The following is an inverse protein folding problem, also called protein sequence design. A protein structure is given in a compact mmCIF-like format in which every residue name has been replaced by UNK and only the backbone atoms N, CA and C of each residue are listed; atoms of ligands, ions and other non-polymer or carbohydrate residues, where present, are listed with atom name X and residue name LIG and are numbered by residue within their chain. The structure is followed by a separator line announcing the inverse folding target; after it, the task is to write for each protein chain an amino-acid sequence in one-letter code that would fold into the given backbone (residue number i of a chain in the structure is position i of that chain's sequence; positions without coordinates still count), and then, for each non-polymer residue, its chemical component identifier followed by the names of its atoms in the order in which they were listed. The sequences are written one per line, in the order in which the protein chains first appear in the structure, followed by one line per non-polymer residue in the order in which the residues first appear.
data_IF_097556822091
#
_entry.id   IF_097556822091
#
_cell.length_a   1.000
_cell.length_b   1.000
_cell.length_c   1.000
_cell.angle_alpha   90.00
_cell.angle_beta   90.00
_cell.angle_gamma   90.00
#
_symmetry.space_group_name_H-M   'P 1'
#
loop_
_entity.id
_entity.type
_entity.pdbx_description
1 polymer ?
#
# COMPACT_ATOMS: atom_id res chain seq x y z
N UNK A 1 15.26 2.92 -18.58
CA UNK A 1 13.90 2.79 -18.30
C UNK A 1 12.71 2.55 -19.90
N UNK A 2 11.75 1.29 -19.88
CA UNK A 2 11.25 0.40 -20.86
C UNK A 2 10.51 1.54 -21.14
N UNK A 3 9.76 1.67 -22.30
CA UNK A 3 9.20 3.12 -22.76
C UNK A 3 7.64 2.56 -22.28
N UNK A 4 7.35 1.32 -22.20
CA UNK A 4 6.05 0.98 -22.12
C UNK A 4 5.78 1.45 -20.37
N UNK A 5 6.45 1.72 -19.42
CA UNK A 5 6.79 2.39 -18.33
C UNK A 5 6.37 3.69 -18.02
N UNK A 6 6.98 4.31 -18.90
CA UNK A 6 7.02 6.06 -18.97
C UNK A 6 4.85 6.36 -19.11
N UNK A 7 4.54 5.75 -20.08
CA UNK A 7 3.42 5.86 -21.10
C UNK A 7 2.65 5.50 -19.70
N UNK A 8 2.51 4.22 -19.03
CA UNK A 8 2.36 3.67 -17.92
C UNK A 8 1.72 5.02 -17.19
N UNK A 9 2.94 4.89 -16.43
CA UNK A 9 3.30 6.30 -15.36
C UNK A 9 2.69 7.46 -15.76
N UNK A 10 2.46 8.09 -16.61
CA UNK A 10 1.86 9.05 -17.46
C UNK A 10 0.35 9.18 -17.17
N UNK A 11 -0.51 7.92 -17.85
CA UNK A 11 -1.71 7.75 -17.72
C UNK A 11 -2.02 7.37 -15.91
N UNK A 12 -1.10 6.84 -15.31
CA UNK A 12 -1.75 6.87 -13.85
C UNK A 12 -1.36 8.33 -12.83
N UNK A 13 -0.48 9.42 -13.56
CA UNK A 13 -0.36 10.66 -13.33
C UNK A 13 -1.94 11.45 -13.39
N UNK A 14 -2.26 11.57 -14.95
CA UNK A 14 -3.18 12.18 -15.44
C UNK A 14 -4.95 11.77 -14.44
N UNK A 15 -4.50 10.25 -14.43
CA UNK A 15 -5.84 9.67 -13.49
C UNK A 15 -5.73 10.15 -12.13
N UNK A 16 -4.61 10.01 -11.52
CA UNK A 16 -4.76 10.72 -10.42
C UNK A 16 -5.30 12.16 -9.99
N UNK A 17 -4.77 13.24 -10.92
CA UNK A 17 -5.16 14.63 -11.19
C UNK A 17 -6.88 14.81 -11.33
N UNK A 18 -6.96 14.05 -12.38
CA UNK A 18 -8.65 13.94 -12.74
C UNK A 18 -9.44 13.34 -10.85
N UNK A 19 -9.02 12.28 -10.76
CA UNK A 19 -9.54 12.03 -9.34
C UNK A 19 -9.42 13.06 -8.59
N UNK A 20 -8.60 13.81 -8.23
CA UNK A 20 -8.45 14.98 -7.21
C UNK A 20 -9.20 16.14 -7.65
N UNK A 21 -9.68 16.44 -8.87
CA UNK A 21 -10.22 17.50 -9.43
C UNK A 21 -11.89 17.12 -9.33
N UNK A 22 -12.18 15.55 -9.44
CA UNK A 22 -13.80 14.66 -9.02
C UNK A 22 -13.96 15.06 -7.74
N UNK A 23 -13.22 15.94 -6.46
CA UNK A 23 -13.48 15.86 -5.21
C UNK A 23 -13.18 14.60 -4.47
N UNK A 24 -12.56 13.65 -5.03
CA UNK A 24 -12.31 12.74 -4.77
C UNK A 24 -12.99 11.06 -3.63
N UNK A 25 -14.53 11.79 -4.06
CA UNK A 25 -15.50 10.95 -3.48
C UNK A 25 -16.53 10.39 -4.70
N UNK A 26 -16.35 10.98 -5.89
CA UNK A 26 -17.06 10.85 -6.81
C UNK A 26 -16.34 10.11 -7.63
N UNK A 27 -15.76 9.00 -7.75
CA UNK A 27 -15.29 7.65 -8.44
C UNK A 27 -16.11 7.99 -9.82
N UNK A 28 -17.22 7.82 -10.03
CA UNK A 28 -18.23 7.18 -11.49
C UNK A 28 -17.81 9.29 -12.45
N UNK A 29 -18.03 10.28 -11.44
CA UNK A 29 -17.41 11.74 -12.20
C UNK A 29 -16.09 11.43 -12.56
N UNK A 30 -14.65 10.77 -12.15
CA UNK A 30 -14.07 10.94 -12.17
C UNK A 30 -13.58 10.45 -13.89
N UNK A 31 -14.50 8.99 -13.73
CA UNK A 31 -14.43 8.44 -14.93
C UNK A 31 -14.98 9.27 -16.28
N UNK A 32 -16.32 9.89 -16.16
CA UNK A 32 -16.70 10.81 -16.58
C UNK A 32 -15.78 11.78 -17.58
N UNK A 33 -15.08 12.78 -16.14
CA UNK A 33 -14.30 13.72 -16.48
C UNK A 33 -12.95 13.36 -17.71
N UNK A 34 -12.35 11.79 -17.26
CA UNK A 34 -11.51 11.26 -17.74
C UNK A 34 -11.88 10.96 -19.53
N UNK A 35 -13.40 10.92 -19.75
CA UNK A 35 -13.40 10.28 -21.02
C UNK A 35 -13.89 11.87 -22.07
N UNK A 36 -14.18 12.69 -20.93
CA UNK A 36 -14.49 14.29 -21.63
C UNK A 36 -12.78 14.61 -21.69
N UNK A 37 -11.88 14.30 -21.29
CA UNK A 37 -10.35 15.02 -21.07
C UNK A 37 -9.78 14.16 -21.83
N UNK A 38 -10.04 12.83 -22.12
CA UNK A 38 -8.84 12.08 -22.74
C UNK A 38 -10.21 11.17 -23.72
N UNK A 39 -10.62 11.51 -24.71
CA UNK A 39 -11.66 10.67 -25.37
C UNK A 39 -11.20 9.65 -26.40
N UNK A 40 -10.05 9.68 -26.85
CA UNK A 40 -9.43 8.76 -27.68
C UNK A 40 -8.44 7.56 -26.52
N UNK A 41 -8.28 7.57 -25.38
CA UNK A 41 -8.35 6.63 -24.44
C UNK A 41 -9.03 5.32 -24.05
N UNK A 42 -8.59 4.36 -23.85
CA UNK A 42 -9.26 3.42 -23.40
C UNK A 42 -9.57 4.12 -21.48
N UNK A 43 -10.96 3.97 -21.31
CA UNK A 43 -10.77 4.58 -19.98
C UNK A 43 -10.97 3.43 -18.96
N UNK A 44 -10.33 3.83 -17.87
CA UNK A 44 -9.94 3.30 -16.91
C UNK A 44 -11.29 3.27 -16.03
N UNK A 45 -11.60 1.61 -15.27
CA UNK A 45 -12.33 1.54 -14.18
C UNK A 45 -12.67 1.94 -12.99
N UNK A 46 -13.63 2.62 -12.63
CA UNK A 46 -13.66 3.29 -11.11
C UNK A 46 -12.71 3.11 -10.10
N UNK A 47 -12.17 1.45 -9.90
CA UNK A 47 -11.52 1.00 -9.29
C UNK A 47 -10.56 1.13 -9.55
N UNK A 48 -9.65 1.42 -10.67
CA UNK A 48 -8.20 1.45 -11.80
C UNK A 48 -8.42 2.95 -10.59
N UNK A 49 -9.06 3.87 -10.71
CA UNK A 49 -8.92 5.49 -10.58
C UNK A 49 -8.08 5.38 -8.95
N UNK A 50 -9.47 4.82 -8.03
CA UNK A 50 -9.07 4.54 -6.63
C UNK A 50 -8.10 4.43 -6.27
N UNK A 51 -7.62 3.13 -6.70
CA UNK A 51 -6.18 2.25 -6.63
C UNK A 51 -5.32 2.69 -6.92
N UNK A 52 -4.91 4.10 -8.02
CA UNK A 52 -4.10 4.77 -8.27
C UNK A 52 -4.33 6.00 -7.42
N UNK A 53 -5.00 6.70 -6.61
CA UNK A 53 -5.00 7.52 -5.86
C UNK A 53 -4.38 7.01 -4.83
N UNK A 54 -4.89 5.86 -4.44
CA UNK A 54 -4.90 5.37 -2.95
C UNK A 54 -3.27 4.54 -3.03
N UNK A 55 -2.71 4.36 -3.94
CA UNK A 55 -1.03 4.53 -4.00
C UNK A 55 -0.02 5.45 -4.13
N UNK A 56 -0.46 6.39 -4.30
CA UNK A 56 0.28 7.35 -4.03
C UNK A 56 0.46 7.88 -3.23
N UNK A 57 -0.95 8.29 -2.11
CA UNK A 57 -1.00 8.56 -0.90
C UNK A 57 -0.57 7.75 0.14
N UNK A 58 -0.68 6.17 -0.35
CA UNK A 58 -0.08 5.47 0.56
C UNK A 58 1.36 4.93 0.61
N UNK A 59 2.26 5.04 -0.87
CA UNK A 59 3.03 4.52 -1.09
C UNK A 59 4.18 6.04 -1.86
N UNK A 60 3.77 7.11 -2.10
CA UNK A 60 4.56 7.94 -2.41
C UNK A 60 4.57 8.34 -3.66
N UNK A 61 4.75 6.84 -4.44
CA UNK A 61 4.74 6.92 -5.95
C UNK A 61 3.68 5.99 -6.38
N UNK A 62 4.17 6.28 -8.09
CA UNK A 62 2.98 6.04 -8.89
C UNK A 62 3.51 4.35 -9.18
N UNK A 63 4.06 3.20 -8.67
CA UNK A 63 3.76 2.11 -8.94
C UNK A 63 3.05 1.41 -10.15
N UNK A 64 3.40 1.73 -11.63
CA UNK A 64 2.57 0.32 -12.27
C UNK A 64 3.47 -0.53 -12.30
N UNK A 65 2.88 -1.66 -11.10
CA UNK A 65 3.17 -3.40 -10.87
C UNK A 65 2.96 -3.80 -12.34
N UNK A 66 4.02 -4.08 -13.26
CA UNK A 66 4.42 -5.30 -13.95
C UNK A 66 4.03 -6.19 -13.84
N UNK A 67 3.19 -6.81 -14.20
CA UNK A 67 2.91 -8.33 -13.45
C UNK A 67 4.64 -8.92 -14.30
N UNK A 68 5.37 -9.06 -13.56
CA UNK A 68 6.55 -9.58 -14.28
C UNK A 68 6.44 -11.28 -14.76
N UNK A 69 6.10 -11.42 -15.82
CA UNK A 69 5.43 -13.06 -16.11
C UNK A 69 6.35 -14.14 -15.98
N UNK A 70 7.26 -14.12 -15.37
CA UNK A 70 8.69 -14.89 -15.25
C UNK A 70 7.91 -16.09 -14.61
N UNK A 71 7.41 -15.83 -13.37
CA UNK A 71 7.04 -17.08 -12.39
C UNK A 71 6.22 -17.21 -12.09
N UNK A 72 5.03 -18.25 -11.94
CA UNK A 72 3.84 -18.88 -11.42
C UNK A 72 3.83 -17.94 -10.07
N UNK A 73 2.14 -17.43 -9.98
CA UNK A 73 1.80 -16.63 -9.28
C UNK A 73 1.99 -17.41 -7.69
N UNK A 74 2.16 -18.38 -7.60
CA UNK A 74 1.89 -19.07 -6.25
C UNK A 74 3.26 -19.35 -5.95
N UNK A 75 4.41 -19.33 -6.87
CA UNK A 75 5.99 -19.39 -6.86
C UNK A 75 6.68 -17.49 -5.82
N UNK A 76 5.68 -16.88 -6.83
CA UNK A 76 5.79 -15.47 -6.08
C UNK A 76 5.25 -15.28 -4.74
N UNK A 77 4.49 -15.69 -4.41
CA UNK A 77 3.80 -15.76 -3.35
C UNK A 77 4.54 -15.98 -2.43
N UNK A 78 5.43 -17.20 -2.38
CA UNK A 78 6.04 -18.34 -1.61
C UNK A 78 7.88 -17.43 -1.55
N UNK A 79 7.78 -17.05 -2.60
CA UNK A 79 9.94 -15.91 -2.90
C UNK A 79 9.37 -14.66 -1.91
N UNK A 80 8.13 -13.89 -1.83
CA UNK A 80 7.25 -12.89 -0.73
C UNK A 80 7.54 -13.05 0.24
N UNK A 81 6.77 -14.46 0.98
CA UNK A 81 6.55 -14.51 2.19
C UNK A 81 8.24 -14.40 2.80
N UNK A 82 9.27 -15.32 1.98
CA UNK A 82 10.31 -15.74 2.68
C UNK A 82 10.55 -13.93 2.95
N UNK A 83 10.94 -13.35 2.01
CA UNK A 83 11.50 -12.08 2.38
C UNK A 83 10.67 -10.94 3.04
N UNK A 84 9.29 -11.54 3.46
CA UNK A 84 8.73 -10.92 4.43
C UNK A 84 9.01 -11.46 5.79
N UNK A 85 9.15 -12.66 6.15
CA UNK A 85 9.34 -13.27 7.23
C UNK A 85 10.75 -12.79 7.69
N UNK A 86 11.66 -12.96 6.68
CA UNK A 86 13.11 -12.25 7.09
C UNK A 86 13.37 -10.95 7.45
N UNK A 87 12.89 -10.20 6.90
CA UNK A 87 12.54 -8.79 7.13
C UNK A 87 12.06 -8.31 8.41
N UNK A 88 11.01 -9.43 9.09
CA UNK A 88 10.80 -9.22 10.35
C UNK A 88 11.56 -9.66 11.43
N UNK A 89 11.97 -10.61 10.92
CA UNK A 89 13.64 -11.25 12.12
C UNK A 89 14.52 -10.61 12.13
N UNK A 90 14.80 -9.70 11.34
CA UNK A 90 16.13 -8.75 11.39
C UNK A 90 15.39 -6.99 12.14
N UNK A 91 13.91 -7.02 11.91
CA UNK A 91 13.93 -5.64 12.93
C UNK A 91 11.99 -6.01 12.63
N UNK A 92 11.54 -6.19 14.17
CA UNK A 92 10.06 -6.66 14.83
C UNK A 92 9.60 -5.44 14.47
N UNK A 93 9.89 -4.30 14.74
CA UNK A 93 9.44 -3.04 15.02
C UNK A 93 9.07 -2.35 13.37
N UNK A 94 9.36 -2.86 12.23
CA UNK A 94 8.94 -2.67 11.41
C UNK A 94 7.43 -2.41 11.10
N UNK A 95 6.83 -1.39 11.14
CA UNK A 95 5.34 -1.45 10.19
C UNK A 95 5.09 -2.17 9.02
N UNK A 96 3.79 -2.99 9.36
CA UNK A 96 2.90 -3.84 8.03
C UNK A 96 3.37 -2.58 6.71
N UNK A 97 3.71 -1.29 6.83
CA UNK A 97 3.52 -0.64 5.85
C UNK A 97 4.74 -0.88 4.94
N UNK A 98 6.25 -0.27 5.94
CA UNK A 98 7.36 -0.48 5.74
C UNK A 98 7.99 -1.77 5.14
N UNK A 99 7.11 -2.48 5.64
CA UNK A 99 7.41 -3.83 5.21
C UNK A 99 6.60 -4.32 3.40
N UNK A 100 5.43 -3.78 3.06
CA UNK A 100 5.16 -3.60 1.85
C UNK A 100 6.20 -3.06 0.75
N UNK A 101 6.47 -1.35 1.48
CA UNK A 101 7.26 -0.73 0.55
C UNK A 101 8.54 -1.57 -0.02
N UNK A 102 9.23 -2.26 1.10
CA UNK A 102 10.71 -3.00 0.76
C UNK A 102 10.33 -4.54 0.03
N UNK A 103 8.92 -5.18 0.08
CA UNK A 103 9.16 -6.31 -0.64
C UNK A 103 7.92 -6.13 -1.69
N UNK A 104 7.32 -5.30 -1.83
CA UNK A 104 6.35 -5.07 -3.14
C UNK A 104 5.16 -5.43 -2.64
N UNK A 105 5.06 -5.94 -1.15
CA UNK A 105 3.47 -7.09 -0.99
C UNK A 105 2.83 -6.36 -0.60
N UNK A 106 1.20 -6.08 -1.30
CA UNK A 106 0.59 -5.96 -0.30
C UNK A 106 0.11 -6.08 0.95
N UNK A 107 -0.24 -4.69 1.84
CA UNK A 107 -0.44 -4.81 2.67
C UNK A 107 -0.79 -6.26 3.96
N UNK A 108 -2.27 -6.13 3.19
CA UNK A 108 -3.40 -6.90 3.54
C UNK A 108 -2.93 -8.29 3.53
N UNK A 109 -2.10 -9.01 2.54
CA UNK A 109 -1.69 -10.26 1.98
C UNK A 109 -0.69 -10.00 3.20
N UNK A 110 0.41 -9.83 3.67
CA UNK A 110 1.10 -9.29 4.63
C UNK A 110 0.96 -9.59 5.52
N UNK A 111 -0.63 -8.75 5.85
CA UNK A 111 -1.13 -8.98 6.96
C UNK A 111 -1.99 -10.57 7.36
N UNK A 112 -2.27 -11.18 6.62
CA UNK A 112 -2.97 -12.61 6.75
C UNK A 112 -1.76 -13.37 6.97
N UNK A 113 -0.79 -13.19 5.79
CA UNK A 113 0.62 -14.21 6.57
C UNK A 113 1.12 -14.07 7.37
N UNK A 114 1.54 -12.66 8.31
CA UNK A 114 1.40 -12.66 9.73
C UNK A 114 0.55 -13.65 10.56
N UNK A 115 -0.70 -13.50 10.22
CA UNK A 115 -1.79 -14.22 11.11
C UNK A 115 -1.42 -15.44 11.06
N UNK A 116 -1.55 -16.06 10.07
CA UNK A 116 -1.52 -17.55 9.44
C UNK A 116 0.13 -17.60 10.43
N UNK A 117 0.65 -17.33 10.69
CA UNK A 117 2.13 -17.68 11.50
C UNK A 117 2.51 -17.33 12.83
N UNK A 118 0.69 -16.85 13.08
CA UNK A 118 0.91 -16.24 14.56
C UNK A 118 2.05 -15.20 15.44
N UNK A 119 2.86 -14.18 14.26
CA UNK A 119 3.25 -13.19 14.48
C UNK A 119 2.40 -12.41 14.28
N UNK A 120 2.50 -11.17 15.29
CA UNK A 120 1.83 -10.03 15.51
C UNK A 120 3.13 -8.98 15.40
N UNK A 121 2.84 -8.14 14.49
CA UNK A 121 3.72 -7.00 14.18
C UNK A 121 4.23 -5.95 14.94
N UNK A 122 3.39 -6.61 16.79
CA UNK A 122 3.77 -5.23 17.50
C UNK A 122 3.56 -6.28 18.68
N UNK A 123 4.91 -7.06 19.10
CA UNK A 123 5.20 -7.33 20.32
C UNK A 123 4.67 -6.53 21.49
N UNK A 124 3.35 -6.46 21.68
CA UNK A 124 3.38 -5.50 22.87
C UNK A 124 4.25 -6.39 24.16
N UNK A 125 5.46 -6.07 24.32
CA UNK A 125 6.22 -6.54 25.63
C UNK A 125 4.99 -5.70 26.80
N UNK A 126 4.84 -6.17 27.80
CA UNK A 126 4.25 -5.65 28.80
C UNK A 126 5.15 -5.11 29.32
N UNK A 127 5.65 -3.44 29.89
CA UNK A 127 5.93 -2.93 30.75
C UNK A 127 5.38 -2.61 32.34
N UNK A 128 5.65 -4.39 32.43
CA UNK A 128 5.05 -4.61 33.85
C UNK A 128 6.35 -4.24 34.77
N UNK A 129 7.02 -2.97 34.98
CA UNK A 129 7.96 -2.62 35.98
C UNK A 129 7.54 -1.49 35.98
N UNK A 130 5.98 -0.91 35.85
CA UNK A 130 5.43 0.61 36.55
C UNK A 130 5.44 0.47 38.05
N UNK A 131 6.91 0.98 39.02
CA UNK A 131 6.60 0.85 40.38
C UNK A 131 5.17 2.04 40.76
N UNK A 132 4.97 1.56 41.77
CA UNK A 132 4.40 2.34 42.61
C UNK A 132 4.30 4.28 42.11
N UNK A 133 5.41 4.59 41.76
CA UNK A 133 5.63 6.09 41.81
C UNK A 133 5.75 6.56 40.77
N UNK A 134 5.68 5.79 39.75
CA UNK A 134 5.66 6.10 38.25
C UNK A 134 3.98 6.54 37.24
N UNK A 135 3.12 6.17 38.58
CA UNK A 135 1.91 7.43 38.40
C UNK A 135 1.81 8.39 38.31
N UNK A 136 1.91 9.69 37.29
CA UNK A 136 1.67 10.83 37.69
C UNK A 136 0.46 11.62 38.13
N UNK A 137 0.90 12.30 39.42
CA UNK A 137 0.10 12.75 39.83
C UNK A 137 -1.14 13.26 39.23
N UNK A 138 -2.70 12.68 39.05
CA UNK A 138 -3.58 13.56 38.54
C UNK A 138 -3.74 15.03 39.36
N UNK A 139 -3.55 15.94 38.07
CA UNK A 139 -3.63 17.43 38.30
C UNK A 139 -5.72 17.56 38.25
N UNK A 140 -6.05 17.86 39.24
CA UNK A 140 -7.40 18.27 39.59
C UNK A 140 -7.75 19.42 38.29
N UNK A 141 -8.58 19.48 37.56
CA UNK A 141 -8.82 20.45 36.32
C UNK A 141 -10.04 21.10 37.29
#
# INVERSE_FOLDING_TARGET
MNRNNRTLKIKCTDINFIYCLANRKKRRSAVKLNQEMFPTRCQPKNQIIASAHQNIVLRGSIRVTMQSTRYPRIVRIHLREKGLLHSLDQNPENSVMALDTATGMFWSVARHLLQGETIHPFNLQSVQLLLPDDHPLRIPF
#
